data_IF_017911423166
#
_entry.id   IF_017911423166
#
_cell.length_a   1.000
_cell.length_b   1.000
_cell.length_c   1.000
_cell.angle_alpha   90.00
_cell.angle_beta   90.00
_cell.angle_gamma   90.00
#
_symmetry.space_group_name_H-M   'P 1'
#
loop_
_entity.id
_entity.type
_entity.pdbx_description
1 polymer ?
#
# COMPACT_ATOMS: atom_id res chain seq x y z
N UNK A 1 -21.85 -0.29 -74.66
CA UNK A 1 -20.68 0.57 -73.74
C UNK A 1 -19.96 0.67 -74.05
N UNK A 2 -19.05 2.10 -73.68
CA UNK A 2 -18.37 2.98 -74.90
C UNK A 2 -16.96 2.63 -74.35
N UNK A 3 -15.72 1.87 -75.79
CA UNK A 3 -14.92 1.49 -75.55
C UNK A 3 -13.70 1.95 -75.00
N UNK A 4 -13.85 3.65 -74.81
CA UNK A 4 -13.11 4.32 -74.24
C UNK A 4 -13.39 4.53 -72.97
N UNK A 5 -14.45 4.36 -72.47
CA UNK A 5 -14.74 4.15 -70.94
C UNK A 5 -14.20 3.28 -70.05
N UNK A 6 -14.11 2.51 -70.59
CA UNK A 6 -13.69 0.61 -70.30
C UNK A 6 -12.63 0.98 -70.02
N UNK A 7 -11.61 1.50 -70.99
CA UNK A 7 -10.10 1.81 -70.85
C UNK A 7 -9.54 3.34 -69.69
N UNK A 8 -10.56 3.66 -69.52
CA UNK A 8 -10.08 5.10 -68.99
C UNK A 8 -10.41 4.29 -67.25
N UNK A 9 -11.52 3.22 -67.27
CA UNK A 9 -11.49 2.82 -65.87
C UNK A 9 -10.16 2.15 -65.62
N UNK A 10 -9.80 1.08 -66.83
CA UNK A 10 -8.65 -0.19 -66.34
C UNK A 10 -7.55 0.95 -66.03
N UNK A 11 -7.27 2.26 -66.71
CA UNK A 11 -5.96 2.86 -66.72
C UNK A 11 -6.31 3.21 -65.00
N UNK A 12 -7.09 4.28 -64.57
CA UNK A 12 -7.64 4.49 -62.98
C UNK A 12 -7.60 3.31 -62.13
N UNK A 13 -7.44 2.27 -62.28
CA UNK A 13 -7.39 0.68 -61.66
C UNK A 13 -5.85 0.67 -61.39
N UNK A 14 -4.99 0.52 -62.40
CA UNK A 14 -3.40 0.27 -62.56
C UNK A 14 -2.95 1.57 -62.18
N UNK A 15 -3.29 2.92 -61.93
CA UNK A 15 -2.69 3.91 -61.38
C UNK A 15 -2.60 3.38 -59.85
N UNK A 16 -4.28 3.41 -59.55
CA UNK A 16 -4.25 3.31 -58.19
C UNK A 16 -3.88 2.32 -57.40
N UNK A 17 -3.63 0.68 -58.64
CA UNK A 17 -2.49 -0.12 -58.01
C UNK A 17 -1.16 0.02 -57.81
N UNK A 18 -0.61 0.59 -59.02
CA UNK A 18 0.91 1.49 -58.85
C UNK A 18 1.14 2.76 -57.88
N UNK A 19 0.13 3.14 -57.23
CA UNK A 19 0.20 3.92 -55.83
C UNK A 19 0.21 2.97 -54.95
N UNK A 20 -0.48 2.07 -54.69
CA UNK A 20 -0.66 1.01 -53.91
C UNK A 20 0.55 -0.18 -53.50
N UNK A 21 1.27 -0.23 -54.70
CA UNK A 21 2.59 -0.94 -54.86
C UNK A 21 4.04 -0.31 -55.10
N UNK A 22 3.79 1.72 -55.00
CA UNK A 22 4.79 1.90 -54.44
C UNK A 22 5.54 1.45 -53.73
N UNK A 23 6.31 0.77 -53.26
CA UNK A 23 7.17 0.15 -52.68
C UNK A 23 7.58 1.33 -51.42
N UNK A 24 8.19 2.57 -52.26
CA UNK A 24 8.42 3.40 -51.15
C UNK A 24 7.76 3.91 -50.30
N UNK A 25 6.31 3.96 -50.58
CA UNK A 25 5.35 4.75 -49.58
C UNK A 25 5.16 3.37 -48.28
N UNK A 26 5.09 2.14 -48.74
CA UNK A 26 4.79 1.01 -47.89
C UNK A 26 6.43 0.64 -46.96
N UNK A 27 7.54 0.71 -47.76
CA UNK A 27 8.89 0.73 -46.84
C UNK A 27 8.39 2.24 -46.17
N UNK A 28 8.05 3.66 -46.46
CA UNK A 28 8.26 4.48 -45.63
C UNK A 28 7.16 4.61 -44.06
N UNK A 29 5.98 3.46 -44.59
CA UNK A 29 5.25 3.05 -43.66
C UNK A 29 5.56 2.12 -42.54
N UNK A 30 6.09 1.69 -43.10
CA UNK A 30 7.13 0.70 -42.46
C UNK A 30 8.66 1.06 -41.28
N UNK A 31 9.26 1.93 -41.84
CA UNK A 31 10.08 2.97 -41.62
C UNK A 31 9.53 3.57 -40.88
N UNK A 32 8.48 4.42 -40.50
CA UNK A 32 7.74 5.13 -39.62
C UNK A 32 7.25 4.66 -38.18
N UNK A 33 7.61 3.68 -38.11
CA UNK A 33 7.79 3.32 -36.69
C UNK A 33 8.35 4.12 -35.79
N UNK A 34 7.89 4.93 -35.09
CA UNK A 34 8.74 6.33 -34.24
C UNK A 34 10.31 5.45 -33.72
N UNK A 35 10.87 6.41 -34.61
CA UNK A 35 12.40 5.93 -33.76
C UNK A 35 12.51 6.31 -31.93
N UNK A 36 11.35 6.76 -31.97
CA UNK A 36 11.01 7.04 -30.07
C UNK A 36 10.25 6.03 -29.29
N UNK A 37 9.41 4.46 -29.97
CA UNK A 37 9.19 3.80 -29.78
C UNK A 37 9.75 2.95 -29.15
N UNK A 38 10.00 2.55 -27.50
CA UNK A 38 10.37 1.39 -26.55
C UNK A 38 10.44 -0.06 -27.69
N UNK A 39 11.10 -0.35 -27.99
CA UNK A 39 11.64 -1.71 -28.54
C UNK A 39 10.79 -3.37 -27.75
N UNK A 40 9.62 -3.15 -28.73
CA UNK A 40 8.96 -4.21 -27.99
C UNK A 40 9.03 -5.33 -27.48
N UNK A 41 8.62 -5.37 -25.85
CA UNK A 41 9.61 -6.27 -25.22
C UNK A 41 8.14 -7.29 -24.80
N UNK A 42 8.03 -8.49 -25.34
CA UNK A 42 7.45 -9.37 -25.24
C UNK A 42 6.64 -10.39 -24.08
N UNK A 43 6.40 -9.55 -22.87
CA UNK A 43 6.04 -9.52 -21.49
C UNK A 43 4.94 -9.27 -20.93
N UNK A 44 4.29 -9.89 -19.91
CA UNK A 44 2.95 -9.21 -19.93
C UNK A 44 3.85 -8.46 -18.60
N UNK A 45 3.02 -7.50 -17.90
CA UNK A 45 3.26 -6.76 -16.48
C UNK A 45 2.16 -6.27 -15.81
N UNK A 46 1.99 -7.37 -15.15
CA UNK A 46 0.89 -7.14 -14.33
C UNK A 46 0.99 -6.51 -13.16
N UNK A 47 -0.38 -5.45 -12.51
CA UNK A 47 0.00 -5.22 -11.30
C UNK A 47 -1.11 -4.40 -10.82
N UNK A 48 -1.83 -4.29 -9.65
CA UNK A 48 -2.63 -3.91 -9.02
C UNK A 48 -2.31 -2.37 -8.30
N UNK A 49 -3.14 -1.63 -8.33
CA UNK A 49 -2.68 -0.05 -8.03
C UNK A 49 -2.81 0.18 -6.42
N UNK A 50 -1.33 0.28 -5.75
CA UNK A 50 -1.51 0.86 -4.11
C UNK A 50 -1.82 1.96 -3.66
N UNK A 51 -1.71 2.93 -4.82
CA UNK A 51 -2.25 4.40 -4.40
C UNK A 51 -2.53 5.26 -5.86
N UNK A 52 -3.14 6.30 -6.29
CA UNK A 52 -3.82 6.66 -7.16
C UNK A 52 -2.20 7.31 -7.56
N UNK A 53 -1.92 6.63 -9.34
CA UNK A 53 -0.88 7.00 -9.95
C UNK A 53 0.27 6.08 -9.94
N UNK A 54 -0.28 4.74 -8.96
CA UNK A 54 0.61 3.71 -9.04
C UNK A 54 0.87 3.07 -10.46
N UNK A 55 2.29 3.20 -11.18
CA UNK A 55 2.37 2.04 -12.50
C UNK A 55 3.15 0.81 -11.63
N UNK A 56 2.95 0.52 -10.78
CA UNK A 56 3.49 -1.08 -10.61
C UNK A 56 4.82 -1.27 -10.19
N UNK A 57 5.02 0.22 -10.28
CA UNK A 57 6.93 0.36 -9.69
C UNK A 57 6.65 0.10 -7.79
N UNK A 58 7.62 -0.84 -7.89
CA UNK A 58 8.05 -1.61 -6.78
C UNK A 58 9.91 -1.45 -6.30
N UNK A 59 10.07 -0.85 -5.26
CA UNK A 59 9.56 -1.10 -3.71
C UNK A 59 8.60 0.02 -4.01
N UNK A 60 7.43 0.62 -3.22
CA UNK A 60 6.92 1.46 -3.19
C UNK A 60 7.20 2.73 -2.60
N UNK A 61 7.20 3.80 -3.51
CA UNK A 61 8.38 4.94 -2.69
C UNK A 61 7.64 5.92 -1.44
N UNK A 62 8.71 6.28 -1.01
CA UNK A 62 8.52 6.54 0.49
C UNK A 62 7.37 7.57 0.97
N UNK A 63 6.73 7.74 1.73
CA UNK A 63 5.31 8.84 1.78
C UNK A 63 4.08 8.44 0.95
N UNK A 64 3.97 7.09 0.69
CA UNK A 64 3.00 6.70 -0.04
C UNK A 64 2.06 5.87 0.44
N UNK A 65 1.01 6.04 0.75
CA UNK A 65 -0.28 5.11 1.73
C UNK A 65 -0.60 3.69 0.59
N UNK A 66 -0.32 2.57 0.72
CA UNK A 66 0.11 1.34 -0.58
C UNK A 66 -1.15 0.58 0.54
N UNK A 67 -1.73 1.25 1.40
CA UNK A 67 -2.96 -0.16 2.18
C UNK A 67 -4.12 0.63 1.95
N UNK A 68 -4.39 1.33 0.63
CA UNK A 68 -6.01 1.67 0.48
C UNK A 68 -5.79 1.69 -0.89
N UNK A 69 -5.78 0.60 -1.88
CA UNK A 69 -5.65 0.41 -2.78
C UNK A 69 -7.01 1.06 -3.78
N UNK A 70 -6.88 1.60 -4.96
CA UNK A 70 -8.06 2.18 -5.61
C UNK A 70 -8.60 1.36 -6.29
N UNK A 71 -7.78 0.35 -6.69
CA UNK A 71 -8.68 -0.85 -7.42
C UNK A 71 -9.14 -1.87 -6.92
N UNK A 72 -9.28 -1.57 -5.81
CA UNK A 72 -10.12 -3.13 -4.71
C UNK A 72 -11.32 -1.68 -4.18
N UNK A 73 -12.47 -2.07 -4.99
CA UNK A 73 -13.61 -1.59 -4.45
C UNK A 73 -14.69 -2.83 -4.26
N UNK A 74 -15.44 -1.67 -2.62
CA UNK A 74 -16.48 -2.79 -2.26
C UNK A 74 -17.86 -2.18 -2.76
N UNK A 75 -18.93 -3.54 -3.39
CA UNK A 75 -19.90 -2.93 -3.13
C UNK A 75 -21.30 -3.18 -2.79
N UNK A 76 -22.39 -2.56 -2.06
CA UNK A 76 -23.62 -2.94 -0.96
C UNK A 76 -24.74 -2.75 -2.07
N UNK A 77 -25.20 -4.10 -2.50
CA UNK A 77 -26.76 -3.83 -3.16
C UNK A 77 -26.53 -2.91 -4.28
N UNK A 78 -25.23 -3.34 -5.17
CA UNK A 78 -24.92 -2.36 -6.67
C UNK A 78 -24.55 -0.89 -5.69
N UNK A 79 -24.26 -0.32 -4.71
CA UNK A 79 -23.86 1.21 -4.97
C UNK A 79 -22.73 0.55 -3.87
N UNK A 80 -21.27 1.49 -4.80
CA UNK A 80 -19.99 1.62 -3.86
C UNK A 80 -20.41 1.87 -2.22
N UNK A 81 -19.84 0.89 -1.63
CA UNK A 81 -19.72 0.43 -0.33
C UNK A 81 -18.66 1.65 0.44
N UNK A 82 -19.23 1.83 1.31
CA UNK A 82 -17.58 2.91 1.72
C UNK A 82 -16.96 1.93 3.12
N UNK A 83 -15.48 1.67 2.43
CA UNK A 83 -14.74 0.92 3.34
C UNK A 83 -14.57 1.65 4.75
N UNK A 84 -15.13 2.49 5.06
CA UNK A 84 -14.32 3.55 6.23
C UNK A 84 -15.63 2.39 7.12
N UNK A 85 -16.95 1.72 6.87
CA UNK A 85 -18.06 1.70 7.98
C UNK A 85 -17.37 -0.36 7.83
N UNK A 86 -17.89 -0.77 9.33
CA UNK A 86 -17.50 -1.95 9.17
C UNK A 86 -18.57 -2.45 7.84
N UNK A 87 -18.03 -3.87 7.75
CA UNK A 87 -18.76 -5.29 6.82
C UNK A 87 -19.75 -5.69 8.37
N UNK A 88 -21.26 -5.63 7.56
CA UNK A 88 -22.91 -5.64 8.04
C UNK A 88 -22.73 -7.04 7.88
N UNK A 89 -23.35 -8.14 8.66
CA UNK A 89 -23.87 -9.60 8.94
C UNK A 89 -24.94 -10.05 7.96
N UNK A 90 -24.59 -11.18 7.37
CA UNK A 90 -25.49 -11.79 6.78
C UNK A 90 -25.95 -10.96 5.09
N UNK A 91 -24.71 -9.96 5.26
CA UNK A 91 -25.11 -8.70 3.80
C UNK A 91 -24.29 -9.55 2.45
N UNK A 92 -25.18 -9.20 1.39
CA UNK A 92 -24.85 -9.47 -0.17
C UNK A 92 -24.16 -8.16 -0.53
N UNK A 93 -22.69 -8.57 -0.25
CA UNK A 93 -21.23 -7.69 -1.27
C UNK A 93 -20.69 -8.09 -2.49
N UNK A 94 -20.66 -7.31 -3.20
CA UNK A 94 -19.95 -7.50 -4.56
C UNK A 94 -18.59 -6.91 -4.46
N UNK A 95 -17.26 -7.34 -4.38
CA UNK A 95 -16.15 -6.69 -4.48
C UNK A 95 -15.80 -6.53 -6.47
N UNK A 96 -15.32 -5.68 -6.43
CA UNK A 96 -14.60 -5.41 -7.63
C UNK A 96 -13.02 -5.01 -7.54
N UNK A 97 -12.40 -6.20 -8.19
CA UNK A 97 -11.13 -6.11 -8.25
C UNK A 97 -10.37 -5.05 -9.96
N UNK A 98 -9.62 -4.48 -10.09
CA UNK A 98 -9.07 -4.01 -11.34
C UNK A 98 -7.63 -4.16 -10.90
N UNK A 99 -7.21 -4.89 -12.62
CA UNK A 99 -5.85 -5.32 -12.48
C UNK A 99 -5.34 -4.38 -14.00
N UNK A 100 -4.10 -3.93 -14.09
CA UNK A 100 -3.42 -3.58 -14.94
C UNK A 100 -2.43 -4.19 -15.65
N UNK A 101 -2.36 -4.55 -16.92
CA UNK A 101 -1.06 -5.47 -17.72
C UNK A 101 -0.64 -4.08 -18.57
N UNK A 102 0.84 -3.92 -18.31
CA UNK A 102 1.01 -2.41 -18.99
C UNK A 102 2.44 -3.11 -19.88
N UNK A 103 2.16 -4.54 -20.19
CA UNK A 103 3.39 -5.26 -21.02
C UNK A 103 3.06 -5.35 -22.23
N UNK A 104 3.70 -5.36 -23.22
CA UNK A 104 3.32 -5.19 -24.53
C UNK A 104 2.52 -6.49 -25.10
N UNK A 105 2.92 -7.36 -24.40
CA UNK A 105 1.91 -8.78 -24.42
C UNK A 105 0.74 -8.84 -23.87
N UNK A 106 -0.42 -9.42 -24.21
CA UNK A 106 -1.71 -9.74 -24.13
C UNK A 106 -1.39 -10.69 -23.11
N UNK A 107 -2.20 -10.53 -21.88
CA UNK A 107 -2.30 -11.74 -21.02
C UNK A 107 -3.83 -12.43 -21.04
N UNK A 108 -3.63 -13.63 -21.61
CA UNK A 108 -4.76 -14.59 -21.85
C UNK A 108 -5.53 -15.10 -21.02
N UNK A 109 -4.51 -15.51 -19.80
CA UNK A 109 -5.12 -15.84 -18.51
C UNK A 109 -4.54 -15.26 -17.18
N UNK A 110 -4.81 -14.07 -16.69
CA UNK A 110 -5.02 -13.58 -16.01
C UNK A 110 -5.62 -14.16 -14.61
N UNK A 111 -5.12 -14.52 -13.67
CA UNK A 111 -5.40 -15.11 -12.26
C UNK A 111 -5.64 -14.25 -11.27
N UNK A 112 -6.92 -13.90 -10.48
CA UNK A 112 -6.83 -12.82 -9.54
C UNK A 112 -7.49 -13.80 -8.28
N UNK A 113 -6.81 -13.56 -7.31
CA UNK A 113 -7.17 -14.28 -6.03
C UNK A 113 -7.53 -13.06 -4.86
N UNK A 114 -8.93 -13.14 -4.22
CA UNK A 114 -9.44 -12.46 -3.50
C UNK A 114 -9.32 -12.69 -2.19
N UNK A 115 -8.89 -12.67 -0.97
CA UNK A 115 -8.90 -12.66 0.47
C UNK A 115 -9.65 -11.73 1.08
N UNK A 116 -10.52 -12.21 2.23
CA UNK A 116 -10.73 -11.41 3.42
C UNK A 116 -10.10 -11.75 4.71
N UNK A 117 -9.99 -10.86 5.39
CA UNK A 117 -8.92 -10.85 6.78
C UNK A 117 -9.59 -10.18 7.85
N UNK A 118 -9.57 -10.28 9.39
CA UNK A 118 -9.59 -9.61 10.34
C UNK A 118 -8.42 -8.15 9.89
N UNK A 119 -8.51 -6.95 10.69
CA UNK A 119 -7.59 -5.93 10.28
C UNK A 119 -5.83 -7.10 11.01
N UNK A 120 -4.81 -6.97 9.83
CA UNK A 120 -3.82 -7.41 10.27
C UNK A 120 -2.74 -6.99 10.04
N UNK A 121 -1.68 -6.99 10.60
CA UNK A 121 -0.49 -6.61 10.34
C UNK A 121 0.29 -7.85 9.81
N UNK A 122 0.98 -7.33 8.78
CA UNK A 122 1.10 -8.77 7.34
C UNK A 122 0.27 -9.76 7.33
N UNK A 123 0.33 -10.50 6.11
CA UNK A 123 -0.75 -11.43 5.34
C UNK A 123 -0.46 -12.38 4.98
N UNK A 124 -0.79 -13.75 5.18
CA UNK A 124 -0.60 -14.77 4.21
C UNK A 124 -1.80 -15.70 4.05
N UNK A 125 -2.14 -16.29 2.69
CA UNK A 125 -2.94 -17.30 1.97
C UNK A 125 -3.34 -17.88 3.69
N UNK A 126 -2.56 -18.36 4.28
CA UNK A 126 -3.28 -19.35 5.43
C UNK A 126 -4.25 -18.79 6.12
N UNK A 127 -3.83 -17.16 6.52
CA UNK A 127 -4.56 -16.11 7.23
C UNK A 127 -5.91 -15.19 7.12
N UNK A 128 -6.34 -15.15 5.96
CA UNK A 128 -7.32 -15.28 5.85
C UNK A 128 -8.81 -16.14 4.87
N UNK A 129 -9.58 -15.75 4.78
CA UNK A 129 -11.15 -16.12 3.96
C UNK A 129 -10.50 -16.28 2.64
N UNK A 130 -10.11 -17.16 1.87
CA UNK A 130 -10.79 -17.04 0.39
C UNK A 130 -11.78 -16.34 -0.10
N UNK A 131 -12.33 -15.60 -0.96
CA UNK A 131 -13.46 -15.16 -1.24
C UNK A 131 -14.01 -15.76 -2.63
N UNK A 132 -13.07 -15.42 -3.61
CA UNK A 132 -12.78 -16.42 -4.80
C UNK A 132 -11.20 -16.64 -5.19
N UNK A 133 -11.42 -16.49 -6.60
CA UNK A 133 -10.04 -17.19 -7.70
C UNK A 133 -11.30 -16.61 -9.21
N UNK A 134 -10.78 -16.02 -9.87
CA UNK A 134 -11.46 -15.71 -11.26
C UNK A 134 -10.75 -15.38 -12.07
N UNK A 135 -10.61 -16.00 -13.28
CA UNK A 135 -9.93 -15.40 -14.09
C UNK A 135 -10.23 -14.43 -15.36
N UNK A 136 -9.46 -13.68 -15.99
CA UNK A 136 -9.44 -12.95 -16.80
C UNK A 136 -8.45 -12.42 -17.78
N UNK A 137 -8.89 -12.25 -19.26
CA UNK A 137 -7.98 -11.60 -20.22
C UNK A 137 -7.65 -10.23 -20.55
N UNK A 138 -6.65 -9.86 -20.12
CA UNK A 138 -6.30 -8.20 -20.55
C UNK A 138 -5.08 -8.08 -21.56
N UNK A 139 -5.60 -7.44 -22.15
CA UNK A 139 -4.76 -6.99 -23.28
C UNK A 139 -3.20 -5.91 -23.07
N UNK A 140 -2.25 -5.98 -23.88
CA UNK A 140 -1.41 -5.37 -23.73
C UNK A 140 -1.85 -3.91 -23.46
N UNK A 141 -1.01 -2.85 -22.23
CA UNK A 141 -1.45 -1.80 -22.11
C UNK A 141 -2.74 -1.28 -21.74
N UNK A 142 -3.47 -2.33 -20.87
CA UNK A 142 -5.00 -2.20 -20.47
C UNK A 142 -5.69 -2.57 -19.78
N UNK A 143 -6.51 -2.52 -18.74
CA UNK A 143 -6.91 -3.03 -17.64
C UNK A 143 -8.05 -3.59 -17.52
N UNK A 144 -8.75 -4.54 -16.88
CA UNK A 144 -9.21 -5.44 -16.25
C UNK A 144 -10.62 -5.34 -15.24
N UNK A 145 -11.49 -5.37 -15.03
CA UNK A 145 -12.10 -5.36 -13.72
C UNK A 145 -12.38 -6.94 -14.03
N UNK A 146 -12.54 -7.55 -12.45
CA UNK A 146 -13.02 -8.79 -11.99
C UNK A 146 -14.38 -8.71 -11.25
N UNK A 147 -15.28 -8.98 -10.45
CA UNK A 147 -15.90 -8.90 -9.79
C UNK A 147 -16.18 -10.33 -8.67
N UNK A 148 -16.20 -10.31 -7.76
CA UNK A 148 -16.45 -10.99 -6.52
C UNK A 148 -17.89 -11.12 -5.56
N UNK A 149 -18.65 -11.50 -6.25
CA UNK A 149 -20.21 -11.12 -5.31
C UNK A 149 -19.62 -12.40 -3.82
N UNK A 150 -20.22 -12.08 -3.11
CA UNK A 150 -20.27 -12.92 -1.81
C UNK A 150 -21.04 -12.37 -0.45
N UNK A 151 -21.65 -13.12 0.16
CA UNK A 151 -22.23 -13.29 1.37
C UNK A 151 -21.32 -13.16 2.83
N UNK A 152 -21.75 -12.17 3.55
CA UNK A 152 -20.98 -12.12 4.64
C UNK A 152 -21.84 -12.90 5.83
N UNK A 153 -21.05 -13.41 6.84
CA UNK A 153 -21.38 -14.45 7.81
C UNK A 153 -20.85 -13.54 9.00
N UNK A 154 -22.01 -13.91 10.27
CA UNK A 154 -21.59 -13.18 11.28
C UNK A 154 -19.95 -13.37 11.90
N UNK A 155 -19.43 -13.90 11.59
CA UNK A 155 -17.66 -13.97 11.86
C UNK A 155 -16.91 -13.12 11.02
N UNK A 156 -17.94 -12.57 9.87
CA UNK A 156 -17.22 -11.73 9.05
C UNK A 156 -17.45 -10.06 9.27
N UNK A 157 -18.31 -10.12 10.28
CA UNK A 157 -18.80 -8.63 10.80
C UNK A 157 -17.54 -8.07 11.54
N UNK A 158 -17.60 -6.48 11.15
CA UNK A 158 -16.73 -5.73 11.67
C UNK A 158 -15.70 -5.39 10.66
N UNK A 159 -14.60 -4.21 10.88
CA UNK A 159 -13.32 -3.91 10.08
C UNK A 159 -12.65 -5.34 9.32
N UNK A 160 -13.09 -4.91 8.13
CA UNK A 160 -12.38 -6.18 7.39
C UNK A 160 -11.07 -5.66 6.61
N UNK A 161 -10.17 -6.21 6.14
CA UNK A 161 -8.75 -5.88 5.06
C UNK A 161 -9.20 -6.60 4.37
N UNK A 162 -9.18 -6.09 2.75
CA UNK A 162 -8.79 -7.19 1.47
C UNK A 162 -7.51 -7.18 0.74
N UNK A 163 -7.59 -8.39 0.33
CA UNK A 163 -6.19 -8.64 -0.40
C UNK A 163 -6.46 -9.01 -1.86
N UNK A 164 -6.42 -8.62 -2.84
CA UNK A 164 -6.46 -9.04 -3.99
C UNK A 164 -4.76 -9.49 -4.63
N UNK A 165 -4.71 -10.59 -5.67
CA UNK A 165 -3.56 -10.76 -5.62
C UNK A 165 -3.40 -11.41 -7.42
N UNK A 166 -3.08 -10.81 -8.51
CA UNK A 166 -2.71 -11.06 -9.61
C UNK A 166 -1.44 -11.22 -10.27
N UNK A 167 -1.81 -12.68 -11.38
CA UNK A 167 -0.57 -13.47 -11.50
C UNK A 167 -1.01 -14.38 -12.93
N UNK A 168 -0.31 -14.73 -13.52
CA UNK A 168 -0.41 -15.48 -14.96
C UNK A 168 0.67 -16.44 -15.15
N UNK A 169 0.21 -17.79 -14.89
CA UNK A 169 1.19 -18.73 -15.08
C UNK A 169 0.98 -19.12 -16.35
N UNK A 170 0.98 -19.08 -17.48
CA UNK A 170 0.66 -18.52 -18.70
C UNK A 170 1.86 -18.16 -19.44
N UNK A 171 2.21 -16.54 -19.24
CA UNK A 171 3.02 -15.14 -19.46
C UNK A 171 4.29 -15.18 -18.40
N UNK A 172 3.98 -16.39 -17.63
CA UNK A 172 5.09 -16.03 -16.23
C UNK A 172 5.29 -15.07 -15.92
N UNK A 173 4.21 -14.47 -15.34
CA UNK A 173 3.67 -13.27 -14.48
C UNK A 173 3.71 -13.70 -12.79
N UNK A 174 4.49 -13.78 -12.18
CA UNK A 174 4.30 -14.63 -10.98
C UNK A 174 4.14 -12.96 -9.66
N UNK A 175 4.06 -13.25 -8.37
CA UNK A 175 3.78 -12.91 -7.71
C UNK A 175 5.42 -13.08 -6.80
N UNK A 176 5.73 -12.44 -6.03
CA UNK A 176 7.11 -12.57 -5.41
C UNK A 176 7.11 -13.63 -4.60
N UNK A 177 6.04 -13.69 -3.66
CA UNK A 177 5.78 -15.13 -2.71
C UNK A 177 4.11 -15.33 -3.22
N UNK A 178 3.79 -16.77 -3.10
CA UNK A 178 2.53 -17.44 -3.35
C UNK A 178 1.84 -18.11 -2.12
N UNK A 179 2.10 -17.49 -0.88
CA UNK A 179 1.66 -17.51 0.32
C UNK A 179 1.77 -16.64 1.11
N UNK A 180 2.75 -15.77 1.08
CA UNK A 180 3.03 -14.66 1.97
C UNK A 180 3.24 -13.05 0.80
N UNK A 181 2.09 -12.44 1.63
CA UNK A 181 1.65 -11.15 1.06
C UNK A 181 2.18 -9.66 1.17
N UNK A 182 3.10 -9.53 0.45
CA UNK A 182 3.49 -7.80 0.59
C UNK A 182 3.76 -6.94 -0.66
N UNK A 183 2.61 -6.05 -0.32
CA UNK A 183 2.10 -5.08 -1.07
C UNK A 183 3.18 -4.24 -1.03
N UNK A 184 3.91 -3.99 -0.64
CA UNK A 184 4.94 -2.77 -0.51
C UNK A 184 6.07 -3.05 -1.55
N UNK A 185 6.59 -4.36 -1.57
CA UNK A 185 7.55 -5.23 -3.03
C UNK A 185 6.89 -5.42 -3.85
N UNK A 186 6.11 -6.11 -3.87
CA UNK A 186 4.94 -7.13 -5.34
C UNK A 186 4.17 -6.21 -5.70
N UNK A 187 4.20 -5.96 -7.09
CA UNK A 187 3.48 -5.44 -7.90
C UNK A 187 1.80 -5.74 -7.95
N UNK A 188 1.63 -6.88 -8.00
CA UNK A 188 0.52 -7.82 -8.01
C UNK A 188 -0.07 -8.15 -6.93
N UNK A 189 0.21 -7.35 -5.44
CA UNK A 189 -0.87 -7.50 -4.84
C UNK A 189 -1.23 -6.24 -4.51
N UNK A 190 -2.58 -6.06 -4.32
CA UNK A 190 -3.61 -5.01 -3.75
C UNK A 190 -3.91 -5.25 -2.70
N UNK A 191 -3.93 -4.25 -1.45
CA UNK A 191 -4.12 -3.76 -0.25
C UNK A 191 -5.59 -3.07 0.02
N UNK A 192 -6.31 -3.31 0.58
CA UNK A 192 -7.45 -2.40 1.29
C UNK A 192 -7.98 -2.45 2.71
N UNK A 193 -7.19 -1.83 3.30
CA UNK A 193 -7.51 -1.67 4.95
C UNK A 193 -8.06 -0.13 5.21
N UNK A 194 -9.28 0.05 5.82
CA UNK A 194 -9.75 1.29 6.14
C UNK A 194 -10.37 0.43 7.53
N UNK A 195 -9.66 1.40 8.73
CA UNK A 195 -9.84 0.60 10.42
C UNK A 195 -10.22 2.35 10.37
N UNK A 196 -11.69 2.20 11.06
CA UNK A 196 -11.56 3.45 12.10
C UNK A 196 -11.97 2.84 13.73
N UNK A 197 -11.42 3.78 14.53
CA UNK A 197 -11.76 3.45 15.70
C UNK A 197 -12.05 4.82 16.37
N UNK A 198 -12.83 4.78 16.95
CA UNK A 198 -13.69 5.71 18.11
C UNK A 198 -12.61 5.84 19.30
N UNK A 199 -12.07 7.05 19.51
CA UNK A 199 -11.24 7.51 21.00
C UNK A 199 -12.17 6.40 22.24
N UNK A 200 -10.94 6.30 23.17
CA UNK A 200 -11.97 5.65 24.22
C UNK A 200 -12.19 3.49 23.76
N UNK A 201 -11.87 3.58 22.54
CA UNK A 201 -12.56 2.31 22.37
C UNK A 201 -10.96 1.28 22.18
N UNK A 202 -11.36 -0.01 22.24
CA UNK A 202 -10.28 -0.97 21.38
C UNK A 202 -10.14 -1.17 20.26
N UNK A 203 -9.21 -1.32 19.88
CA UNK A 203 -9.08 -2.10 18.33
C UNK A 203 -8.30 -3.44 18.30
N UNK A 204 -9.02 -4.13 17.76
CA UNK A 204 -8.48 -5.60 17.76
C UNK A 204 -7.85 -5.71 16.59
N UNK A 205 -6.63 -6.28 16.26
CA UNK A 205 -5.93 -6.75 15.43
C UNK A 205 -5.15 -7.86 15.14
N UNK A 206 -4.99 -8.86 13.76
CA UNK A 206 -4.10 -9.76 14.41
C UNK A 206 -2.32 -9.27 13.47
N UNK A 207 -1.37 -10.04 14.03
CA UNK A 207 -0.10 -10.15 13.62
C UNK A 207 -0.03 -11.84 12.56
N UNK A 208 0.27 -11.59 11.84
CA UNK A 208 -0.41 -12.34 10.76
C UNK A 208 1.56 -11.88 9.90
N UNK A 209 2.57 -12.76 10.24
CA UNK A 209 3.54 -13.30 9.65
C UNK A 209 4.31 -13.96 9.80
N UNK A 210 4.58 -14.63 8.87
CA UNK A 210 5.95 -15.87 8.72
C UNK A 210 6.22 -17.25 9.06
N UNK A 211 5.34 -17.95 8.88
CA UNK A 211 6.12 -19.60 8.53
C UNK A 211 7.39 -20.13 8.89
N UNK A 212 7.94 -19.13 9.20
CA UNK A 212 9.70 -19.29 9.43
C UNK A 212 10.22 -18.53 10.90
N UNK A 213 9.92 -17.89 11.31
CA UNK A 213 10.09 -16.83 12.79
C UNK A 213 9.38 -16.52 13.70
N UNK A 214 8.83 -17.98 14.07
CA UNK A 214 8.08 -18.04 15.72
C UNK A 214 9.94 -17.58 16.36
N UNK A 215 9.30 -17.21 17.55
CA UNK A 215 10.36 -16.58 18.21
C UNK A 215 10.86 -15.40 17.95
N UNK A 216 10.75 -15.00 17.07
CA UNK A 216 11.39 -13.66 16.66
C UNK A 216 10.78 -12.34 17.69
N UNK A 217 12.01 -11.43 17.86
CA UNK A 217 11.26 -10.17 18.23
C UNK A 217 10.91 -9.05 17.14
N UNK A 218 9.96 -8.39 17.37
CA UNK A 218 9.43 -7.28 16.12
C UNK A 218 9.24 -5.96 17.49
N UNK A 219 9.01 -4.91 16.33
CA UNK A 219 8.50 -3.81 17.24
C UNK A 219 7.17 -3.50 16.34
N UNK A 220 5.92 -3.70 16.93
CA UNK A 220 5.00 -2.57 16.91
C UNK A 220 5.11 -1.11 17.11
N UNK A 221 5.19 -0.62 15.86
CA UNK A 221 4.88 0.65 16.11
C UNK A 221 3.56 1.79 15.56
N UNK A 222 3.19 2.51 16.72
CA UNK A 222 1.60 3.15 16.42
C UNK A 222 2.03 4.71 16.16
N UNK A 223 1.76 5.20 14.92
CA UNK A 223 2.69 6.48 15.59
C UNK A 223 1.23 7.93 14.09
N UNK A 224 1.73 8.69 14.16
CA UNK A 224 0.54 9.76 13.28
C UNK A 224 1.10 9.48 11.68
N UNK A 225 0.50 9.31 10.91
CA UNK A 225 0.65 9.48 9.44
C UNK A 225 -0.38 9.90 8.82
N UNK A 226 -0.10 11.65 8.52
CA UNK A 226 -0.79 12.43 7.72
C UNK A 226 -0.96 12.24 6.15
N UNK A 227 -0.09 11.31 5.63
CA UNK A 227 0.11 10.91 3.97
C UNK A 227 -1.38 10.66 3.66
N UNK A 228 -2.36 9.76 4.86
CA UNK A 228 -3.52 9.13 4.97
C UNK A 228 -4.76 10.52 4.74
N UNK A 229 -4.77 11.58 4.69
CA UNK A 229 -5.75 12.39 4.17
C UNK A 229 -5.88 12.78 3.07
N UNK A 230 -4.45 12.52 1.99
CA UNK A 230 -4.99 12.46 0.58
C UNK A 230 -5.98 12.09 0.21
N UNK A 231 -6.11 10.69 0.65
CA UNK A 231 -7.94 9.92 0.46
C UNK A 231 -8.84 10.73 0.59
N UNK A 232 -9.59 11.24 -0.83
CA UNK A 232 -10.65 12.15 -1.05
C UNK A 232 -12.10 10.99 0.15
N UNK A 233 -11.81 9.67 0.52
CA UNK A 233 -13.00 9.40 1.05
C UNK A 233 -13.10 9.46 2.31
N UNK A 234 -11.85 9.64 3.06
CA UNK A 234 -11.81 10.49 4.72
C UNK A 234 -11.71 11.84 4.84
N UNK A 235 -11.33 12.64 3.66
CA UNK A 235 -11.37 14.09 3.86
C UNK A 235 -12.49 14.74 3.35
N UNK A 236 -13.15 14.23 3.14
CA UNK A 236 -14.74 14.43 3.13
C UNK A 236 -15.54 14.36 4.01
N UNK A 237 -15.40 13.57 4.77
CA UNK A 237 -15.98 13.08 6.10
C UNK A 237 -15.49 13.61 7.43
N UNK A 238 -14.11 13.57 7.53
CA UNK A 238 -13.20 14.12 8.90
C UNK A 238 -12.32 14.91 8.30
N UNK A 239 -12.45 16.08 9.37
CA UNK A 239 -11.17 17.63 9.41
C UNK A 239 -10.22 16.46 10.25
N UNK A 240 -8.77 16.93 9.92
CA UNK A 240 -7.39 16.52 10.41
C UNK A 240 -7.45 17.51 11.87
N UNK A 241 -7.14 16.44 12.53
CA UNK A 241 -7.10 17.04 13.98
C UNK A 241 -5.51 17.19 14.54
N UNK A 242 -5.25 18.49 14.69
CA UNK A 242 -3.60 18.64 15.33
C UNK A 242 -3.61 18.42 16.59
N UNK A 243 -4.16 17.74 17.13
CA UNK A 243 -4.67 17.24 18.65
C UNK A 243 -2.92 16.22 18.74
N UNK A 244 -2.51 16.63 19.90
CA UNK A 244 -1.27 15.37 20.25
C UNK A 244 -1.14 14.26 20.66
N UNK A 245 -0.86 12.72 20.27
CA UNK A 245 -1.04 11.87 20.35
C UNK A 245 -0.07 11.29 22.01
N UNK A 246 -0.42 11.31 22.67
CA UNK A 246 0.42 10.34 23.72
C UNK A 246 0.75 9.09 24.10
N UNK A 247 1.51 8.26 23.25
CA UNK A 247 1.08 6.85 22.83
C UNK A 247 1.62 6.45 23.71
N UNK A 248 2.47 6.29 24.86
CA UNK A 248 2.90 6.45 26.48
C UNK A 248 1.41 5.63 26.60
N UNK A 249 0.02 6.17 26.90
CA UNK A 249 -1.77 6.05 27.54
C UNK A 249 -1.54 5.04 26.73
N UNK A 250 -1.59 4.58 25.61
CA UNK A 250 -1.64 2.99 24.73
C UNK A 250 -1.05 1.84 25.47
N UNK A 251 -2.71 1.01 25.79
CA UNK A 251 -2.48 -0.04 25.96
C UNK A 251 -2.38 -1.34 25.04
N UNK A 252 -1.46 -2.24 25.35
CA UNK A 252 -1.54 -3.42 24.00
C UNK A 252 -1.24 -4.66 24.60
N UNK A 253 -2.36 -5.64 24.24
CA UNK A 253 -2.38 -6.83 25.13
C UNK A 253 -2.75 -8.30 24.05
N UNK A 254 -2.10 -9.14 24.51
CA UNK A 254 -2.35 -10.01 23.65
C UNK A 254 -3.83 -10.45 24.25
N UNK A 255 -4.47 -11.67 23.52
CA UNK A 255 -5.92 -11.91 24.25
C UNK A 255 -5.62 -12.86 25.24
N UNK A 256 -4.04 -13.45 25.51
CA UNK A 256 -3.97 -14.14 26.78
C UNK A 256 -3.62 -13.45 28.18
N UNK A 257 -4.12 -11.95 27.92
CA UNK A 257 -3.92 -11.12 29.40
C UNK A 257 -2.09 -10.90 29.58
N UNK A 258 -1.59 -11.05 28.57
CA UNK A 258 -0.15 -10.72 28.95
C UNK A 258 -0.16 -8.92 28.16
N UNK A 259 -0.21 -8.03 29.17
CA UNK A 259 0.48 -7.34 28.75
C UNK A 259 1.71 -6.65 28.20
N UNK A 260 1.53 -6.28 26.98
CA UNK A 260 3.10 -5.95 26.26
C UNK A 260 3.66 -4.55 26.55
N UNK A 261 4.43 -4.59 27.61
CA UNK A 261 5.27 -2.98 27.85
C UNK A 261 5.88 -2.72 26.74
N UNK A 262 5.46 -1.23 26.53
CA UNK A 262 6.54 -0.34 26.07
C UNK A 262 7.67 -0.36 26.31
N UNK A 263 9.02 -0.43 24.96
CA UNK A 263 9.93 -0.33 25.29
C UNK A 263 10.10 0.98 25.31
N UNK A 264 10.71 2.18 26.76
CA UNK A 264 11.11 3.52 26.06
C UNK A 264 12.58 3.36 25.55
N UNK A 265 12.82 3.22 24.77
CA UNK A 265 14.00 2.98 23.97
C UNK A 265 14.91 4.46 24.00
N UNK A 266 15.63 5.30 24.78
CA UNK A 266 16.18 5.70 25.07
C UNK A 266 17.53 4.87 24.06
N UNK A 267 17.82 6.15 22.98
CA UNK A 267 18.74 5.95 22.49
C UNK A 267 20.15 6.25 23.29
N UNK A 268 21.20 5.49 24.01
CA UNK A 268 21.95 5.17 24.37
C UNK A 268 23.24 5.67 23.26
N UNK A 269 23.31 7.04 23.06
CA UNK A 269 24.70 7.57 21.96
C UNK A 269 25.99 6.82 22.77
N UNK A 270 26.20 6.03 22.10
CA UNK A 270 27.67 5.38 22.28
C UNK A 270 28.94 6.41 22.10
N UNK A 271 28.75 7.26 22.79
CA UNK A 271 29.86 8.81 22.49
C UNK A 271 29.93 8.73 23.95
N UNK A 272 30.72 8.69 24.63
CA UNK A 272 31.64 9.85 26.06
C UNK A 272 32.00 8.25 26.90
N UNK A 273 33.13 7.69 26.09
CA UNK A 273 34.38 6.83 27.17
C UNK A 273 35.63 7.12 26.99
N UNK A 274 36.10 8.55 26.45
CA UNK A 274 37.56 8.82 25.92
C UNK A 274 37.92 10.48 25.92
N UNK A 275 36.94 11.15 26.90
CA UNK A 275 37.84 12.43 27.23
C UNK A 275 37.29 12.63 29.01
N UNK A 276 38.10 11.84 29.50
CA UNK A 276 38.63 12.38 31.04
C UNK A 276 39.79 12.43 31.05
N UNK A 277 40.61 12.64 30.06
CA UNK A 277 42.27 12.77 30.48
C UNK A 277 42.75 13.65 29.36
N UNK A 278 42.41 15.12 29.68
CA UNK A 278 43.74 15.60 29.44
C UNK A 278 43.18 17.25 29.50
N UNK A 279 43.48 17.76 30.74
CA UNK A 279 43.54 19.17 31.42
C UNK A 279 44.53 20.25 30.22
N UNK A 280 43.74 21.00 29.16
CA UNK A 280 44.90 22.07 29.07
C UNK A 280 44.05 23.50 28.44
N UNK A 281 43.87 24.32 29.92
CA UNK A 281 43.52 25.69 29.11
C UNK A 281 44.19 26.04 27.81
N UNK A 282 43.37 26.87 27.05
CA UNK A 282 43.43 28.34 26.50
C UNK A 282 42.63 28.83 26.40
N UNK A 283 42.52 30.33 26.78
CA UNK A 283 41.73 31.89 26.74
C UNK A 283 42.13 32.44 25.32
N UNK A 284 41.20 32.33 24.88
CA UNK A 284 40.79 33.73 23.51
C UNK A 284 39.73 34.16 23.37
N UNK A 285 39.54 35.60 23.95
CA UNK A 285 39.36 36.72 23.69
C UNK A 285 38.58 36.68 22.03
N UNK A 286 37.08 37.12 22.61
CA UNK A 286 36.40 38.01 21.95
C UNK A 286 37.32 39.37 20.80
N UNK A 287 36.80 39.22 19.77
CA UNK A 287 36.65 40.47 19.17
C UNK A 287 34.54 40.63 18.09
N UNK A 288 34.41 41.91 18.38
CA UNK A 288 33.30 41.74 17.69
C UNK A 288 33.67 42.43 16.24
N UNK A 289 32.50 41.40 15.06
CA UNK A 289 31.75 42.23 14.33
C UNK A 289 30.74 41.16 13.57
N UNK A 290 29.25 41.73 13.28
CA UNK A 290 28.70 41.39 12.58
C UNK A 290 27.24 40.42 13.22
N UNK A 291 26.28 40.69 13.34
CA UNK A 291 25.08 40.93 13.63
C UNK A 291 23.90 40.43 12.21
N UNK A 292 24.13 39.01 11.84
CA UNK A 292 22.40 38.75 11.65
C UNK A 292 22.17 37.49 11.58
N UNK A 293 21.13 36.97 11.83
CA UNK A 293 20.71 35.31 12.17
C UNK A 293 21.64 34.88 13.30
N UNK A 294 20.99 34.82 14.36
CA UNK A 294 21.20 34.00 15.34
C UNK A 294 20.02 32.44 15.27
N UNK A 295 20.87 31.58 14.38
CA UNK A 295 20.62 30.17 15.13
C UNK A 295 20.74 29.84 15.86
N UNK A 296 19.90 29.84 17.08
CA UNK A 296 19.56 29.25 18.60
C UNK A 296 20.32 28.18 18.00
N UNK A 297 21.37 28.04 19.09
CA UNK A 297 22.19 26.64 19.71
C UNK A 297 21.35 25.57 19.42
N UNK A 298 21.48 24.81 18.65
CA UNK A 298 20.95 23.13 18.78
C UNK A 298 21.83 22.94 19.89
N UNK A 299 20.57 22.38 21.50
CA UNK A 299 20.22 22.17 22.31
C UNK A 299 20.62 20.75 22.25
N UNK A 300 21.74 20.02 22.40
CA UNK A 300 22.20 18.35 22.26
C UNK A 300 21.40 17.81 23.97
N UNK A 301 20.06 17.60 24.18
CA UNK A 301 19.88 17.01 25.01
C UNK A 301 18.24 16.63 25.21
N UNK A 302 17.37 17.06 24.30
CA UNK A 302 16.01 16.10 24.10
C UNK A 302 16.32 14.95 23.86
N UNK A 303 15.77 13.64 24.64
CA UNK A 303 15.94 12.54 24.10
C UNK A 303 14.59 12.38 23.95
N UNK A 304 14.35 12.22 22.23
CA UNK A 304 13.04 11.72 21.45
C UNK A 304 13.11 10.76 21.69
N UNK A 305 12.56 10.33 22.90
CA UNK A 305 11.93 8.28 23.09
C UNK A 305 11.38 8.41 21.93
N UNK A 306 11.27 7.55 21.37
CA UNK A 306 10.69 6.77 19.87
C UNK A 306 9.13 6.17 20.76
N UNK A 307 8.45 7.24 20.91
CA UNK A 307 7.24 7.01 22.19
C UNK A 307 6.17 6.30 20.69
N UNK A 308 5.45 5.16 21.43
CA UNK A 308 4.68 4.61 20.53
C UNK A 308 5.38 3.24 19.91
N UNK A 309 6.24 2.38 20.46
CA UNK A 309 7.09 1.59 20.29
C UNK A 309 7.41 0.46 20.93
N UNK A 310 6.28 -0.90 20.61
CA UNK A 310 6.78 -1.91 21.49
C UNK A 310 7.40 -2.72 20.85
N UNK A 311 8.00 -3.83 22.25
CA UNK A 311 8.59 -4.63 21.66
C UNK A 311 7.80 -6.21 22.22
N UNK A 312 7.62 -6.63 20.82
CA UNK A 312 6.82 -7.95 20.56
C UNK A 312 7.11 -8.97 19.92
N UNK A 313 7.34 -10.07 20.63
CA UNK A 313 7.72 -11.64 20.40
C UNK A 313 6.85 -12.53 19.77
N UNK A 314 6.71 -12.77 18.79
CA UNK A 314 5.88 -13.93 17.93
C UNK A 314 5.95 -14.79 18.36
N UNK A 315 4.40 -15.31 19.31
CA UNK A 315 4.82 -16.50 19.91
C UNK A 315 4.24 -17.96 18.90
N UNK A 316 2.80 -17.57 18.24
CA UNK A 316 1.93 -17.99 17.67
C UNK A 316 1.81 -17.39 15.85
N UNK A 317 1.38 -18.46 15.40
CA UNK A 317 1.29 -18.37 13.24
C UNK A 317 0.25 -17.35 13.62
N UNK A 318 -0.82 -17.20 14.34
CA UNK A 318 -2.04 -15.60 14.48
C UNK A 318 -1.37 -15.45 16.34
N UNK A 319 -1.32 -14.00 16.08
CA UNK A 319 -1.69 -13.57 17.06
C UNK A 319 -2.46 -12.19 17.51
N UNK A 320 -3.86 -12.59 18.26
CA UNK A 320 -4.46 -11.71 18.38
C UNK A 320 -4.23 -10.31 19.40
N UNK A 321 -4.30 -9.45 18.78
CA UNK A 321 -3.83 -8.07 19.61
C UNK A 321 -4.97 -7.19 19.82
N UNK A 322 -4.88 -6.90 21.36
CA UNK A 322 -5.59 -5.57 21.57
C UNK A 322 -5.04 -4.20 21.81
N UNK A 323 -5.78 -3.57 21.32
CA UNK A 323 -4.79 -2.08 21.63
C UNK A 323 -6.10 -0.94 22.31
N UNK A 324 -6.09 -0.43 23.71
CA UNK A 324 -6.72 0.46 24.13
C UNK A 324 -6.34 1.81 23.70
N UNK A 325 -7.44 2.56 22.55
CA UNK A 325 -7.18 4.06 22.13
C UNK A 325 -7.81 4.97 23.40
N UNK A 326 -6.89 5.73 23.96
CA UNK A 326 -7.08 7.01 24.67
C UNK A 326 -8.10 7.51 24.45
N UNK A 327 -8.77 8.38 25.47
CA UNK A 327 -9.82 9.49 24.83
C UNK A 327 -8.23 10.67 24.41
N UNK A 328 -8.61 10.92 23.25
CA UNK A 328 -7.76 12.57 22.82
C UNK A 328 -8.52 13.38 22.68
N UNK A 329 -9.63 13.43 22.87
CA UNK A 329 -10.53 14.55 23.33
C UNK A 329 -10.39 15.25 21.88
N UNK A 330 -10.90 14.07 21.39
CA UNK A 330 -11.35 14.40 19.30
C UNK A 330 -12.77 15.13 19.50
N UNK A 331 -13.29 16.07 18.37
CA UNK A 331 -14.42 16.52 18.36
C UNK A 331 -15.15 16.30 17.16
N UNK A 332 -16.92 16.35 17.36
CA UNK A 332 -17.01 15.37 16.39
C UNK A 332 -16.41 15.83 14.95
N UNK A 333 -16.18 14.87 13.96
CA UNK A 333 -15.74 14.73 12.42
C UNK A 333 -14.43 15.26 12.56
N UNK A 334 -13.71 15.02 13.70
CA UNK A 334 -12.52 15.35 13.29
C UNK A 334 -11.97 13.38 13.54
N UNK A 335 -10.63 13.44 12.70
CA UNK A 335 -10.03 12.33 13.02
C UNK A 335 -8.07 12.81 12.94
N UNK A 336 -7.34 11.66 13.80
CA UNK A 336 -6.22 11.48 13.80
C UNK A 336 -5.72 10.11 12.85
N UNK A 337 -5.01 10.55 11.78
CA UNK A 337 -4.67 9.21 10.57
C UNK A 337 -3.48 8.91 11.47
N UNK A 338 -3.35 7.70 11.84
CA UNK A 338 -2.21 6.70 12.97
C UNK A 338 -1.92 5.17 11.73
N UNK A 339 -0.75 5.53 11.51
CA UNK A 339 -0.29 3.95 10.89
C UNK A 339 0.27 3.50 12.24
N UNK A 340 -0.09 2.05 11.65
CA UNK A 340 0.23 0.78 12.71
C UNK A 340 1.18 -0.08 11.86
N UNK A 341 2.35 -0.39 12.45
CA UNK A 341 3.35 -0.98 11.70
C UNK A 341 3.87 -2.08 12.41
N UNK A 342 4.33 -3.09 11.40
CA UNK A 342 5.41 -4.26 12.53
C UNK A 342 6.82 -3.85 11.68
N UNK A 343 7.85 -3.65 12.29
CA UNK A 343 9.03 -3.52 12.32
C UNK A 343 10.31 -4.62 12.76
N UNK A 344 10.96 -4.81 12.20
CA UNK A 344 12.03 -6.04 12.39
C UNK A 344 13.27 -4.90 12.99
N UNK A 345 13.65 -5.23 14.15
CA UNK A 345 14.72 -4.39 14.79
C UNK A 345 15.99 -5.11 14.38
N UNK A 346 15.92 -5.97 13.54
CA UNK A 346 17.47 -5.62 13.03
C UNK A 346 17.93 -5.06 11.80
N UNK A 347 16.60 -4.91 10.85
CA UNK A 347 17.01 -4.39 9.37
C UNK A 347 16.14 -2.74 9.39
N UNK A 348 14.73 -2.91 10.09
CA UNK A 348 14.53 -1.43 10.25
C UNK A 348 13.30 -1.58 9.22
N UNK A 349 12.90 -2.40 8.73
CA UNK A 349 12.27 -2.73 7.51
C UNK A 349 10.98 -3.08 7.76
N UNK A 350 10.00 -2.92 7.58
CA UNK A 350 8.38 -2.77 7.57
C UNK A 350 8.02 -4.24 7.25
N UNK A 351 7.75 -4.99 7.95
CA UNK A 351 6.77 -6.49 7.38
C UNK A 351 5.67 -6.72 7.75
N UNK A 352 4.55 -5.24 7.85
CA UNK A 352 3.49 -5.19 7.44
C UNK A 352 2.50 -3.85 8.02
N UNK A 353 1.89 -3.30 7.50
CA UNK A 353 0.98 -2.26 7.95
C UNK A 353 -0.23 -2.41 7.84
N UNK A 354 -1.16 -1.17 8.97
CA UNK A 354 -2.97 -0.77 8.38
C UNK A 354 -2.51 0.90 8.65
N UNK A 355 -3.40 0.82 8.44
CA UNK A 355 -4.16 2.34 8.35
C UNK A 355 -5.22 2.58 9.50
N UNK A 356 -5.06 2.93 11.05
CA UNK A 356 -6.17 2.95 11.77
C UNK A 356 -6.32 5.06 11.94
N UNK A 357 -7.63 5.17 11.63
CA UNK A 357 -8.16 6.42 11.44
C UNK A 357 -8.81 6.79 12.87
N UNK A 358 -8.64 7.59 14.11
CA UNK A 358 -8.57 7.52 15.15
C UNK A 358 -10.20 8.56 15.37
N UNK A 359 -11.05 8.33 15.44
CA UNK A 359 -12.51 9.64 15.06
C UNK A 359 -13.11 10.22 17.10
N UNK A 360 -13.65 10.44 17.00
CA UNK A 360 -14.40 11.30 18.50
C UNK A 360 -15.28 10.50 18.66
#
# INVERSE_FOLDING_TARGET
>A
MDREYLDKLKKIRDDKLRLFYKDEMNRKMMKCGDLNEEPYNPTTFLYIRAFLGDNGNRPIPSGKCYCLSPDIELYLNGSVFDTVNPLLPESNYTVQVTVTNDGDQACNSCTVDLYLCKPSLGFSTQGGTMIGITNTRIEAHSSATVEFPFTTTKDMEGHRCMFARAYSLTSNDYPEDMVNFNSYTDRHIGQQNLNIVHQGKTLEFDVNRIIKEKGKNVYIVFKRDNVLFENQLISKRFALSNKRVFTDKIKLYEKNNLMTKPEIITKRSKVLNLLKSSNQKNKLKLSNENQYNIKLPYIPGTKELEQGKWSYQIRSELSNIKMEIPMLGLEKNEAIPMRLAVIDPATGESMGEITVIVVA
#
